data_IF_246634522829
#
_entry.id   IF_246634522829
#
_cell.length_a   1.000
_cell.length_b   1.000
_cell.length_c   1.000
_cell.angle_alpha   90.00
_cell.angle_beta   90.00
_cell.angle_gamma   90.00
#
_symmetry.space_group_name_H-M   'P 1'
#
loop_
_entity.id
_entity.type
_entity.pdbx_description
1 polymer ?
#
# COMPACT_ATOMS: atom_id res chain seq x y z
N UNK A 1 -2.04 0.22 22.17
CA UNK A 1 -2.25 -0.97 22.75
C UNK A 1 -1.84 -2.17 22.01
N UNK A 2 -1.23 -3.11 23.37
CA UNK A 2 -0.65 -4.27 22.49
C UNK A 2 -1.43 -4.92 21.20
N UNK A 3 -2.61 -4.87 21.44
CA UNK A 3 -3.64 -6.26 20.64
C UNK A 3 -3.45 -4.72 19.35
N UNK A 4 -3.81 -3.44 19.02
CA UNK A 4 -3.99 -2.55 17.89
C UNK A 4 -2.76 -2.82 17.33
N UNK A 5 -1.12 -2.82 18.16
CA UNK A 5 0.32 -3.15 17.48
C UNK A 5 -0.07 -4.83 16.63
N UNK A 6 -0.25 -5.69 17.31
CA UNK A 6 -0.35 -6.95 16.78
C UNK A 6 -1.61 -7.12 15.53
N UNK A 7 -2.75 -6.11 15.76
CA UNK A 7 -3.46 -6.15 14.72
C UNK A 7 -2.74 -5.83 13.45
N UNK A 8 -1.99 -4.81 13.65
CA UNK A 8 -1.07 -4.05 12.44
C UNK A 8 -0.36 -4.68 11.82
N UNK A 9 0.40 -5.47 12.65
CA UNK A 9 1.68 -6.35 12.19
C UNK A 9 0.65 -7.28 11.20
N UNK A 10 -0.92 -8.03 11.71
CA UNK A 10 -1.19 -9.22 10.85
C UNK A 10 -1.29 -8.88 9.76
N UNK A 11 -2.40 -7.16 9.86
CA UNK A 11 -2.59 -6.43 8.33
C UNK A 11 -1.33 -6.84 7.52
N UNK A 12 -0.33 -6.75 7.55
CA UNK A 12 0.95 -5.94 7.17
C UNK A 12 1.33 -7.77 6.36
N UNK A 13 1.16 -8.58 7.34
CA UNK A 13 1.87 -9.88 6.74
C UNK A 13 0.37 -10.51 5.51
N UNK A 14 -0.67 -10.37 6.61
CA UNK A 14 -1.63 -10.52 5.37
C UNK A 14 -2.06 -10.10 3.76
N UNK A 15 -1.69 -8.76 3.92
CA UNK A 15 -2.16 -8.05 3.02
C UNK A 15 -0.28 -8.41 1.96
N UNK A 16 0.82 -8.85 2.16
CA UNK A 16 1.75 -9.04 1.49
C UNK A 16 1.41 -11.14 1.14
N UNK A 17 1.08 -11.39 1.89
CA UNK A 17 0.51 -13.03 1.09
C UNK A 17 -0.75 -13.41 1.54
N UNK A 18 -1.33 -12.74 0.81
CA UNK A 18 -2.56 -13.49 0.03
C UNK A 18 -3.06 -14.50 0.09
N UNK A 19 -1.89 -15.59 -0.73
CA UNK A 19 -2.04 -17.15 -1.09
C UNK A 19 -1.83 -17.68 0.28
N UNK A 20 -1.68 -17.12 1.47
CA UNK A 20 -1.43 -17.70 2.91
C UNK A 20 -2.99 -17.45 3.48
N UNK A 21 -3.57 -18.73 4.25
CA UNK A 21 -4.44 -18.84 5.05
C UNK A 21 -4.05 -18.12 6.62
N UNK A 22 -4.52 -17.35 7.17
CA UNK A 22 -4.08 -16.93 8.34
C UNK A 22 -5.61 -16.10 9.33
N UNK A 23 -4.65 -16.22 10.48
CA UNK A 23 -6.02 -16.31 11.60
C UNK A 23 -5.57 -15.40 12.91
N UNK A 24 -5.92 -14.59 13.53
CA UNK A 24 -5.96 -13.75 14.49
C UNK A 24 -6.80 -13.95 15.78
N UNK A 25 -6.36 -14.23 16.44
CA UNK A 25 -7.13 -14.48 18.06
C UNK A 25 -6.85 -13.57 19.17
N UNK A 26 -7.95 -13.38 19.71
CA UNK A 26 -7.48 -12.35 21.30
C UNK A 26 -8.59 -12.64 21.99
N UNK A 27 -7.88 -13.30 23.21
CA UNK A 27 -8.66 -13.81 24.37
C UNK A 27 -9.52 -14.39 23.73
N UNK A 28 -9.34 -15.48 22.96
CA UNK A 28 -10.05 -16.78 23.01
C UNK A 28 -10.96 -16.61 21.69
N UNK A 29 -11.29 -15.10 20.82
CA UNK A 29 -12.27 -14.78 20.10
C UNK A 29 -11.54 -14.66 18.74
N UNK A 30 -11.36 -14.99 17.66
CA UNK A 30 -11.45 -15.17 16.74
C UNK A 30 -11.37 -13.45 15.88
N UNK A 31 -10.60 -12.85 15.36
CA UNK A 31 -11.04 -11.40 15.57
C UNK A 31 -10.76 -11.23 14.06
N UNK A 32 -9.54 -12.23 13.50
CA UNK A 32 -9.18 -12.55 11.85
C UNK A 32 -9.20 -13.66 11.50
N UNK A 33 -9.89 -14.13 10.15
CA UNK A 33 -9.73 -15.36 9.52
C UNK A 33 -9.83 -15.13 8.14
N UNK A 34 -8.82 -15.37 7.62
CA UNK A 34 -8.53 -15.43 5.88
C UNK A 34 -8.08 -16.36 5.87
N UNK A 35 -8.95 -17.13 4.60
CA UNK A 35 -8.27 -18.18 3.78
C UNK A 35 -7.70 -17.90 2.86
N UNK A 36 -7.03 -18.11 2.01
CA UNK A 36 -6.09 -17.74 0.53
C UNK A 36 -6.67 -17.40 -0.14
N UNK A 37 -6.50 -16.31 -1.00
CA UNK A 37 -7.26 -15.12 -1.85
C UNK A 37 -6.68 -15.05 -2.56
N UNK A 38 -7.34 -14.09 -3.80
CA UNK A 38 -6.61 -13.18 -4.86
C UNK A 38 -6.50 -11.75 -3.85
N UNK A 39 -5.82 -11.18 -4.76
CA UNK A 39 -5.19 -10.07 -3.91
C UNK A 39 -6.13 -8.89 -3.56
N UNK A 40 -6.86 -8.89 -4.60
CA UNK A 40 -8.38 -7.93 -4.12
C UNK A 40 -9.25 -8.47 -3.02
N UNK A 41 -9.83 -9.94 -2.84
CA UNK A 41 -10.29 -10.22 -2.30
C UNK A 41 -9.84 -10.15 -0.70
N UNK A 42 -8.23 -10.16 -0.33
CA UNK A 42 -7.73 -9.92 0.74
C UNK A 42 -7.91 -8.73 0.77
N UNK A 43 -7.51 -7.74 0.19
CA UNK A 43 -7.02 -6.33 0.45
C UNK A 43 -9.10 -5.65 0.58
N UNK A 44 -10.09 -6.80 0.54
CA UNK A 44 -11.65 -5.93 0.50
C UNK A 44 -11.86 -6.33 2.06
N UNK A 45 -11.26 -7.69 2.54
CA UNK A 45 -11.01 -8.31 3.64
C UNK A 45 -10.51 -7.60 5.19
N UNK A 46 -9.55 -6.79 4.62
CA UNK A 46 -9.06 -6.24 5.67
C UNK A 46 -8.93 -4.47 5.85
N UNK A 47 -9.10 -3.90 4.61
CA UNK A 47 -9.61 -2.69 4.27
C UNK A 47 -10.86 -2.24 4.20
N UNK A 48 -11.42 -3.35 3.68
CA UNK A 48 -13.52 -2.93 3.76
C UNK A 48 -13.75 -2.74 2.31
N UNK A 49 -14.79 -3.41 2.53
CA UNK A 49 -15.28 -3.30 0.60
C UNK A 49 -15.79 -2.03 0.65
N UNK A 50 -15.91 -0.38 1.03
CA UNK A 50 -15.97 0.86 0.47
C UNK A 50 -14.29 1.31 0.18
N UNK A 51 -13.87 1.06 0.75
CA UNK A 51 -12.05 1.37 0.36
C UNK A 51 -12.08 0.39 -1.09
N UNK A 52 -12.30 -0.71 -1.76
CA UNK A 52 -12.16 -1.27 -2.42
C UNK A 52 -13.14 -1.08 -4.01
N UNK A 53 -14.64 -0.41 -3.15
CA UNK A 53 -15.23 0.29 -4.46
C UNK A 53 -14.85 1.23 -4.60
N UNK A 54 -13.87 2.41 -3.67
CA UNK A 54 -13.84 3.83 -4.38
C UNK A 54 -12.45 3.77 -4.22
N UNK A 55 -11.71 2.46 -4.92
CA UNK A 55 -10.45 2.46 -5.05
C UNK A 55 -10.26 2.14 -7.00
N UNK A 56 -8.98 2.25 -7.04
CA UNK A 56 -8.96 2.10 -8.31
C UNK A 56 -7.63 0.82 -8.74
N UNK A 57 -7.32 0.36 -9.15
CA UNK A 57 -5.85 -0.98 -9.27
C UNK A 57 -5.07 -0.01 -10.46
N UNK A 58 -4.13 -0.07 -9.18
CA UNK A 58 -2.34 0.42 -9.84
C UNK A 58 -1.92 -0.92 -10.57
N UNK A 59 -1.97 -0.91 -11.85
CA UNK A 59 -0.81 -1.54 -12.90
C UNK A 59 0.16 -1.05 -13.47
N UNK A 60 1.03 -1.34 -13.04
CA UNK A 60 2.14 -0.34 -14.20
C UNK A 60 3.51 -1.34 -14.26
N UNK A 61 4.26 -1.30 -15.53
CA UNK A 61 5.36 -2.23 -15.82
C UNK A 61 6.37 -1.14 -16.21
N UNK A 62 7.69 -1.12 -16.07
CA UNK A 62 8.67 -0.74 -16.67
C UNK A 62 9.66 -1.02 -17.27
N UNK A 63 9.54 -3.07 -16.81
CA UNK A 63 10.56 -3.60 -17.33
C UNK A 63 11.20 -4.00 -15.43
N UNK A 64 12.21 -2.97 -15.41
CA UNK A 64 13.07 -2.99 -14.13
C UNK A 64 12.56 -2.66 -12.98
N UNK A 65 11.13 -1.48 -13.00
CA UNK A 65 10.28 -1.83 -12.15
C UNK A 65 8.54 -1.52 -12.23
N UNK A 66 8.17 -2.32 -10.97
CA UNK A 66 7.00 -3.01 -11.56
C UNK A 66 5.82 -2.66 -10.22
N UNK A 67 4.88 -2.01 -10.68
CA UNK A 67 4.00 -1.38 -9.17
C UNK A 67 2.21 -1.83 -9.45
N UNK A 68 1.97 -2.56 -8.62
CA UNK A 68 0.57 -3.21 -8.23
C UNK A 68 -0.39 -2.69 -7.36
N UNK A 69 -1.69 -2.59 -6.97
CA UNK A 69 -2.24 -2.54 -5.98
C UNK A 69 -3.16 -1.58 -6.10
N UNK A 70 -3.70 -1.27 -5.01
CA UNK A 70 -5.32 -0.36 -5.52
C UNK A 70 -4.67 0.87 -4.77
N UNK A 71 -5.23 2.20 -4.97
CA UNK A 71 -5.13 3.35 -4.76
C UNK A 71 -6.38 4.10 -4.44
N UNK A 72 -7.08 4.84 -3.50
CA UNK A 72 -8.57 5.56 -3.40
C UNK A 72 -8.72 6.71 -4.20
N UNK A 73 -9.78 6.85 -4.59
CA UNK A 73 -10.37 7.87 -5.42
C UNK A 73 -10.34 9.00 -4.35
N UNK A 74 -9.95 10.42 -4.59
CA UNK A 74 -10.66 11.26 -3.74
C UNK A 74 -11.80 11.24 -3.02
N UNK A 75 -13.32 10.55 -3.28
CA UNK A 75 -14.09 10.66 -2.50
C UNK A 75 -14.01 9.70 -1.55
N UNK A 76 -12.84 8.90 -1.06
CA UNK A 76 -12.63 8.27 -0.25
C UNK A 76 -11.22 8.49 0.45
N UNK A 77 -11.30 9.52 1.27
CA UNK A 77 -10.05 9.92 2.19
C UNK A 77 -10.43 9.98 3.51
N UNK A 78 -9.41 9.76 4.12
CA UNK A 78 -9.18 9.98 5.67
C UNK A 78 -8.46 11.22 6.20
N UNK A 79 -8.54 11.13 7.86
CA UNK A 79 -8.03 12.19 8.35
C UNK A 79 -7.02 11.64 8.91
N UNK A 80 -6.35 10.65 9.10
CA UNK A 80 -5.17 9.95 9.30
C UNK A 80 -4.26 9.12 8.04
N UNK A 81 -2.86 8.82 8.30
CA UNK A 81 -2.35 7.62 7.50
C UNK A 81 -2.48 6.47 8.11
N UNK A 82 -3.58 5.90 8.20
CA UNK A 82 -3.30 4.61 9.18
C UNK A 82 -4.09 3.55 8.63
N UNK A 83 -4.39 4.18 6.73
CA UNK A 83 -4.60 3.09 5.88
C UNK A 83 -3.67 3.30 4.46
N UNK A 84 -2.53 3.07 5.25
CA UNK A 84 -1.20 3.41 3.99
C UNK A 84 -0.49 2.41 4.31
N UNK A 85 -0.70 0.98 2.92
CA UNK A 85 0.19 0.22 3.01
C UNK A 85 1.08 0.22 2.11
N UNK A 86 2.81 -0.05 1.97
CA UNK A 86 2.90 -0.18 0.57
C UNK A 86 4.63 -0.79 1.16
N UNK A 87 4.66 -2.01 0.17
CA UNK A 87 5.14 -2.93 -0.13
C UNK A 87 7.04 -3.18 -1.11
N UNK A 88 7.57 -3.44 -0.42
CA UNK A 88 9.01 -3.23 -1.48
C UNK A 88 9.34 -4.78 -1.72
N UNK A 89 9.38 -5.49 -2.37
CA UNK A 89 9.63 -6.81 -2.69
C UNK A 89 8.57 -7.90 -1.96
N UNK A 90 7.42 -7.38 -1.29
CA UNK A 90 6.85 -8.48 -0.40
C UNK A 90 6.81 -7.78 0.78
N UNK A 91 8.04 -6.91 1.42
CA UNK A 91 7.98 -6.33 2.78
C UNK A 91 7.74 -4.91 2.85
N UNK A 92 6.82 -4.91 3.90
CA UNK A 92 6.09 -3.60 4.22
C UNK A 92 7.35 -2.39 4.70
N UNK A 93 6.72 -1.45 4.23
CA UNK A 93 7.48 -0.61 4.24
C UNK A 93 7.28 0.70 4.52
N UNK A 94 7.84 1.94 5.81
CA UNK A 94 7.52 3.40 6.12
C UNK A 94 8.59 3.96 4.99
N UNK A 95 8.42 4.39 4.00
CA UNK A 95 9.33 5.08 3.11
C UNK A 95 9.14 6.66 2.83
N UNK A 96 9.97 7.43 2.90
CA UNK A 96 9.56 8.95 2.56
C UNK A 96 9.61 8.83 1.63
N UNK A 97 10.41 8.45 0.61
CA UNK A 97 10.14 8.85 -0.67
C UNK A 97 9.56 8.34 -1.64
N UNK A 98 8.56 7.02 -1.30
CA UNK A 98 7.36 6.57 -1.56
C UNK A 98 6.33 7.39 -1.63
N UNK A 99 6.38 7.50 0.34
CA UNK A 99 4.99 8.29 0.54
C UNK A 99 5.04 9.17 -0.11
N UNK A 100 5.83 10.27 -0.32
CA UNK A 100 5.83 11.68 -0.69
C UNK A 100 5.58 11.63 -2.40
N UNK A 101 6.08 10.32 -2.96
CA UNK A 101 5.61 10.40 -4.36
C UNK A 101 4.19 10.05 -5.11
N UNK A 102 3.49 9.25 -3.61
CA UNK A 102 2.04 9.22 -3.99
C UNK A 102 1.10 10.19 -3.20
N UNK A 103 1.89 11.19 -2.64
CA UNK A 103 1.13 12.32 -1.89
C UNK A 103 1.09 13.12 -3.22
N UNK A 104 2.28 13.42 -3.83
CA UNK A 104 2.70 14.65 -5.30
C UNK A 104 1.04 13.88 -6.00
N UNK A 105 0.93 12.45 -6.51
CA UNK A 105 0.06 12.15 -7.02
C UNK A 105 -1.11 12.77 -6.51
N UNK A 106 -1.34 12.90 -5.53
CA UNK A 106 -3.02 13.55 -5.28
C UNK A 106 -2.76 14.84 -5.28
N UNK A 107 -2.22 15.35 -5.00
CA UNK A 107 -1.59 16.74 -4.77
C UNK A 107 -2.56 18.09 -5.72
N UNK A 108 -3.16 17.60 -6.86
CA UNK A 108 -4.38 18.47 -7.25
C UNK A 108 -5.16 17.78 -7.04
N UNK A 109 -5.63 16.96 -6.50
CA UNK A 109 -7.09 16.08 -5.87
C UNK A 109 -7.44 16.30 -4.84
N UNK A 110 -6.78 16.03 -3.78
CA UNK A 110 -7.04 15.84 -2.57
C UNK A 110 -6.97 17.16 -1.72
N UNK A 111 -7.05 17.80 -1.02
CA UNK A 111 -6.95 19.17 -0.69
C UNK A 111 -7.30 19.32 1.37
N UNK A 112 -6.60 19.93 1.87
CA UNK A 112 -6.86 20.35 3.28
C UNK A 112 -6.16 19.20 4.30
N UNK A 113 -6.11 18.50 5.55
CA UNK A 113 -5.42 17.51 5.53
C UNK A 113 -6.06 16.38 5.75
N UNK A 114 -6.72 15.82 4.32
CA UNK A 114 -6.91 14.25 3.92
C UNK A 114 -5.88 14.02 3.44
N UNK A 115 -5.71 12.58 3.35
CA UNK A 115 -5.13 11.54 3.30
C UNK A 115 -5.76 10.40 2.59
N UNK A 116 -4.99 9.67 1.40
CA UNK A 116 -5.85 8.67 0.49
C UNK A 116 -5.06 7.54 1.53
N UNK A 117 -5.96 6.76 0.57
CA UNK A 117 -5.62 5.30 1.13
C UNK A 117 -5.26 4.41 0.38
N UNK A 118 -4.39 3.55 1.05
CA UNK A 118 -3.77 2.30 -0.48
C UNK A 118 -3.08 1.09 -0.18
N UNK A 119 -2.56 0.46 -0.51
CA UNK A 119 -2.11 -0.87 -0.93
C UNK A 119 -1.94 -1.20 -2.03
N UNK A 120 0.08 -0.41 -2.06
CA UNK A 120 0.72 -0.61 -3.38
C UNK A 120 1.61 -1.79 -2.91
N UNK A 121 2.31 -2.58 -4.17
CA UNK A 121 3.39 -3.57 -3.90
C UNK A 121 4.14 -2.96 -5.11
N UNK A 122 6.04 -2.64 -4.86
CA UNK A 122 6.59 -2.25 -5.78
C UNK A 122 7.37 -3.63 -5.36
N UNK A 123 7.98 -3.92 -6.79
CA UNK A 123 8.87 -4.86 -7.42
C UNK A 123 9.93 -4.31 -7.95
N UNK A 124 11.20 -4.88 -7.93
CA UNK A 124 12.23 -4.51 -8.19
C UNK A 124 13.62 -5.52 -8.15
N UNK A 125 14.24 -5.41 -8.97
CA UNK A 125 15.73 -6.29 -8.42
C UNK A 125 16.03 -5.47 -7.37
N UNK A 126 16.52 -7.12 -6.22
CA UNK A 126 16.80 -6.55 -4.83
C UNK A 126 18.59 -5.72 -4.79
N UNK A 127 19.19 -6.17 -5.80
CA UNK A 127 20.15 -4.94 -6.35
C UNK A 127 20.47 -3.53 -6.31
N UNK A 128 18.94 -3.13 -6.46
CA UNK A 128 18.70 -1.84 -6.82
C UNK A 128 18.17 -1.22 -5.43
N UNK A 129 17.86 -2.01 -4.28
CA UNK A 129 17.29 -1.38 -2.81
C UNK A 129 18.26 -1.82 -1.91
N UNK A 130 18.61 -1.46 -0.88
CA UNK A 130 18.70 -1.50 0.72
C UNK A 130 18.16 -1.45 1.19
N UNK A 131 17.66 -2.88 2.25
CA UNK A 131 16.81 -2.85 3.22
C UNK A 131 17.42 -2.53 4.53
N UNK A 132 17.15 -1.48 5.39
CA UNK A 132 17.76 -1.70 6.57
C UNK A 132 17.55 -3.00 7.11
N UNK A 133 18.69 -3.03 8.53
CA UNK A 133 18.90 -4.53 8.66
C UNK A 133 18.34 -4.01 10.25
N UNK A 134 18.40 -3.26 10.38
CA UNK A 134 17.91 -2.20 12.23
C UNK A 134 16.16 -3.11 12.02
N UNK A 135 16.01 -3.93 13.07
CA UNK A 135 14.68 -4.42 13.25
C UNK A 135 13.56 -3.74 13.19
N UNK A 136 13.75 -2.27 13.94
CA UNK A 136 12.82 -1.24 13.98
C UNK A 136 12.72 -0.72 13.30
N UNK A 137 13.22 -0.37 12.14
CA UNK A 137 13.31 0.19 11.33
C UNK A 137 12.69 -0.18 9.51
N UNK A 138 11.53 0.23 9.24
CA UNK A 138 11.39 -0.76 7.76
C UNK A 138 11.45 0.30 6.69
N UNK A 139 12.29 1.42 6.51
CA UNK A 139 12.88 2.37 5.52
C UNK A 139 13.77 1.43 4.54
N UNK A 140 13.98 1.72 3.26
CA UNK A 140 14.54 1.44 2.56
C UNK A 140 15.30 2.09 1.30
N UNK A 141 16.17 2.52 0.80
CA UNK A 141 16.87 3.09 0.21
C UNK A 141 17.05 2.35 -1.43
N UNK A 142 16.89 3.69 -2.17
CA UNK A 142 17.06 2.60 -3.83
C UNK A 142 18.18 3.38 -4.33
N UNK A 143 18.70 2.89 -4.71
CA UNK A 143 19.81 3.25 -6.03
C UNK A 143 19.69 4.35 -6.65
N UNK A 144 18.32 4.16 -7.60
CA UNK A 144 17.93 4.75 -8.33
C UNK A 144 16.48 5.75 -7.59
N UNK A 145 16.87 6.22 -7.06
CA UNK A 145 15.89 7.02 -6.10
C UNK A 145 15.20 7.79 -6.67
N UNK A 146 15.47 8.69 -7.94
CA UNK A 146 14.46 9.62 -8.90
C UNK A 146 13.60 8.44 -9.66
N UNK A 147 14.67 7.81 -10.18
CA UNK A 147 13.94 6.87 -10.75
C UNK A 147 12.45 6.12 -10.57
N UNK A 148 12.60 5.85 -9.27
CA UNK A 148 11.34 4.75 -8.52
C UNK A 148 10.64 6.06 -7.71
N UNK A 149 10.65 7.18 -7.60
CA UNK A 149 9.93 8.23 -7.33
C UNK A 149 9.08 8.69 -8.55
N UNK A 150 9.53 8.83 -9.83
CA UNK A 150 9.02 9.32 -10.96
C UNK A 150 7.68 8.00 -11.26
N UNK A 151 8.61 7.08 -11.24
CA UNK A 151 7.51 5.44 -11.77
C UNK A 151 6.19 5.65 -11.00
N UNK A 152 6.28 5.69 -9.34
CA UNK A 152 5.32 5.53 -8.84
C UNK A 152 4.30 7.08 -8.95
N UNK A 153 5.07 7.77 -8.90
CA UNK A 153 4.43 8.90 -9.16
C UNK A 153 3.14 9.14 -10.27
N UNK A 154 4.32 8.86 -11.45
CA UNK A 154 3.49 8.88 -12.53
C UNK A 154 2.37 7.22 -12.67
N UNK A 155 2.96 6.19 -12.21
CA UNK A 155 1.75 5.23 -12.41
C UNK A 155 0.29 5.25 -11.06
N UNK A 156 0.38 6.07 -10.28
CA UNK A 156 -0.24 6.36 -9.09
C UNK A 156 -1.38 7.76 -9.88
N UNK A 157 -0.28 8.59 -10.42
CA UNK A 157 -1.44 9.57 -11.42
C UNK A 157 -1.97 9.40 -12.21
N UNK A 158 -1.31 8.25 -13.22
CA UNK A 158 -2.30 7.49 -14.38
C UNK A 158 -3.32 6.90 -13.93
N UNK A 159 -3.19 6.23 -13.36
CA UNK A 159 -4.40 5.77 -12.47
C UNK A 159 -5.46 6.33 -12.23
N UNK A 160 -5.02 7.33 -11.44
CA UNK A 160 -6.37 8.23 -11.02
C UNK A 160 -7.17 9.11 -11.84
N UNK A 161 -6.31 9.68 -13.20
CA UNK A 161 -6.58 10.48 -14.04
C UNK A 161 -7.80 9.65 -15.18
N UNK A 162 -7.15 8.10 -15.86
CA UNK A 162 -7.85 7.10 -16.28
C UNK A 162 -9.36 7.02 -15.68
N UNK A 163 -9.87 6.95 -14.39
CA UNK A 163 -10.63 6.52 -13.53
C UNK A 163 -11.70 8.14 -13.58
N UNK A 164 -11.10 9.34 -14.01
CA UNK A 164 -12.09 10.30 -13.93
C UNK A 164 -12.10 11.14 -12.51
N UNK A 165 -11.29 10.70 -11.90
CA UNK A 165 -11.01 10.98 -10.72
C UNK A 165 -10.44 12.54 -9.99
N UNK A 166 -10.45 13.06 -11.46
CA UNK A 166 -10.09 14.51 -11.39
C UNK A 166 -11.03 15.35 -12.02
N UNK A 167 -12.17 14.88 -12.43
CA UNK A 167 -13.25 15.68 -12.58
C UNK A 167 -14.62 15.74 -11.61
#
# INVERSE_FOLDING_TARGET
>A
TEFAHCDDMFRRVALARPDIGLQLAHNGRVIHRLPPSPPAARVAALMGDDFLQHAREVQADAGVLRLAGFASLPAYSRASRDAQYFFVNGRFVRDKLLAHAVREAYADILHGARHPAYVLFLELDPAGVDVNVHPAKIEVRFRESRAVHQFVFHAVRRTLAESGAGR
#
